data_IF_053223163381
#
_entry.id   IF_053223163381
#
_cell.length_a   1.000
_cell.length_b   1.000
_cell.length_c   1.000
_cell.angle_alpha   90.00
_cell.angle_beta   90.00
_cell.angle_gamma   90.00
#
_symmetry.space_group_name_H-M   'P 1'
#
loop_
_entity.id
_entity.type
_entity.pdbx_description
1 polymer ?
#
# COMPACT_ATOMS: atom_id res chain seq x y z
N UNK A 1 -9.81 -13.10 -25.81
CA UNK A 1 -11.34 -13.03 -24.89
C UNK A 1 -11.29 -14.01 -23.53
N UNK A 2 -11.74 -14.09 -22.56
CA UNK A 2 -11.56 -14.76 -20.89
C UNK A 2 -12.18 -15.40 -21.41
N UNK A 3 -12.87 -17.11 -21.54
CA UNK A 3 -13.48 -17.70 -21.27
C UNK A 3 -14.50 -17.81 -19.75
N UNK A 4 -15.48 -17.61 -19.79
CA UNK A 4 -16.23 -17.81 -18.72
C UNK A 4 -15.56 -19.24 -17.73
N UNK A 5 -15.33 -20.12 -18.12
CA UNK A 5 -14.48 -21.32 -17.11
C UNK A 5 -13.50 -20.86 -16.61
N UNK A 6 -12.43 -19.91 -17.55
CA UNK A 6 -11.07 -19.67 -16.96
C UNK A 6 -11.38 -18.57 -16.23
N UNK A 7 -12.28 -17.44 -15.98
CA UNK A 7 -12.32 -16.65 -15.13
C UNK A 7 -13.25 -17.25 -13.99
N UNK A 8 -14.08 -18.27 -13.72
CA UNK A 8 -14.39 -18.84 -12.49
C UNK A 8 -13.61 -19.79 -12.13
N UNK A 9 -12.52 -20.11 -12.65
CA UNK A 9 -11.15 -21.13 -11.66
C UNK A 9 -10.36 -19.84 -11.71
N UNK A 10 -10.27 -18.48 -11.97
CA UNK A 10 -9.20 -17.62 -11.25
C UNK A 10 -10.09 -16.69 -9.97
N UNK A 11 -11.67 -16.83 -10.13
CA UNK A 11 -12.52 -16.72 -8.59
C UNK A 11 -12.08 -17.25 -7.41
N UNK A 12 -12.02 -18.91 -8.30
CA UNK A 12 -11.87 -20.09 -6.95
C UNK A 12 -10.63 -20.11 -6.43
N UNK A 13 -9.42 -19.68 -7.27
CA UNK A 13 -8.42 -19.66 -6.52
C UNK A 13 -8.27 -18.23 -5.77
N UNK A 14 -8.62 -16.83 -5.71
CA UNK A 14 -8.97 -15.61 -5.15
C UNK A 14 -9.63 -16.66 -3.89
N UNK A 15 -10.71 -17.09 -3.74
CA UNK A 15 -11.32 -17.33 -2.88
C UNK A 15 -10.75 -18.70 -2.08
N UNK A 16 -10.36 -19.45 -2.13
CA UNK A 16 -9.27 -20.18 -1.66
C UNK A 16 -8.22 -20.19 -0.87
N UNK A 17 -7.15 -19.34 -1.84
CA UNK A 17 -5.79 -18.74 -1.12
C UNK A 17 -6.05 -17.63 -0.12
N UNK A 18 -7.10 -17.08 -0.32
CA UNK A 18 -7.21 -15.61 0.78
C UNK A 18 -8.46 -16.16 1.48
N UNK A 19 -9.17 -17.40 1.68
CA UNK A 19 -10.34 -18.03 2.55
C UNK A 19 -11.30 -16.59 2.16
N UNK A 20 -11.60 -16.08 1.01
CA UNK A 20 -12.49 -15.47 1.39
C UNK A 20 -14.05 -15.53 1.06
N UNK A 21 -14.82 -14.73 1.77
CA UNK A 21 -16.24 -15.53 1.51
C UNK A 21 -16.76 -14.54 0.41
N UNK A 22 -18.00 -15.09 -0.01
CA UNK A 22 -18.69 -14.88 -1.61
C UNK A 22 -18.69 -13.07 -1.63
N UNK A 23 -18.81 -12.83 -0.35
CA UNK A 23 -19.31 -10.65 -0.59
C UNK A 23 -17.51 -10.49 -1.33
N UNK A 24 -16.76 -10.77 -0.54
CA UNK A 24 -15.06 -10.09 -0.37
C UNK A 24 -14.40 -10.66 -1.80
N UNK A 25 -14.97 -11.91 -2.09
CA UNK A 25 -14.43 -12.09 -3.51
C UNK A 25 -15.14 -11.16 -4.44
N UNK A 26 -16.46 -10.78 -4.52
CA UNK A 26 -17.04 -9.88 -5.38
C UNK A 26 -16.79 -8.39 -5.01
N UNK A 27 -16.47 -7.99 -4.26
CA UNK A 27 -15.69 -6.76 -3.60
C UNK A 27 -14.01 -6.84 -4.21
N UNK A 28 -13.44 -7.01 -3.85
CA UNK A 28 -11.89 -7.83 -5.10
C UNK A 28 -12.25 -7.88 -6.63
N UNK A 29 -13.02 -8.30 -6.74
CA UNK A 29 -13.43 -8.32 -8.35
C UNK A 29 -13.85 -7.15 -8.71
N UNK A 30 -14.71 -6.49 -8.32
CA UNK A 30 -15.12 -5.72 -8.84
C UNK A 30 -14.53 -3.77 -8.50
N UNK A 31 -13.69 -3.96 -7.51
CA UNK A 31 -12.70 -3.01 -7.21
C UNK A 31 -11.78 -2.95 -8.01
N UNK A 32 -10.94 -4.37 -8.53
CA UNK A 32 -9.92 -4.18 -9.70
C UNK A 32 -10.27 -5.59 -10.45
N UNK A 33 -11.51 -5.31 -11.60
CA UNK A 33 -11.56 -7.00 -12.46
C UNK A 33 -9.87 -7.01 -12.69
N UNK A 34 -9.28 -6.28 -13.15
CA UNK A 34 -7.43 -6.32 -13.63
C UNK A 34 -7.28 -7.92 -12.98
N UNK A 35 -7.32 -7.72 -11.66
CA UNK A 35 -6.20 -8.41 -10.83
C UNK A 35 -6.87 -10.12 -10.99
N UNK A 36 -8.29 -10.06 -11.30
CA UNK A 36 -8.47 -11.31 -11.72
C UNK A 36 -8.17 -12.17 -13.37
N UNK A 37 -7.97 -10.82 -14.49
CA UNK A 37 -7.38 -11.70 -15.35
C UNK A 37 -5.35 -10.89 -15.82
N UNK A 38 -5.08 -11.02 -14.50
CA UNK A 38 -3.54 -10.39 -14.44
C UNK A 38 -2.43 -11.86 -14.59
N UNK A 39 -1.51 -12.14 -14.99
CA UNK A 39 -0.63 -12.94 -15.36
C UNK A 39 -0.48 -13.90 -13.82
N UNK A 40 -1.11 -15.28 -13.45
CA UNK A 40 -1.27 -15.97 -12.61
C UNK A 40 0.17 -16.70 -11.69
N UNK A 41 1.38 -16.15 -12.91
CA UNK A 41 2.57 -16.41 -12.27
C UNK A 41 3.08 -15.32 -11.49
N UNK A 42 2.67 -13.86 -11.82
CA UNK A 42 2.87 -12.94 -11.33
C UNK A 42 2.21 -12.74 -10.03
N UNK A 43 0.67 -13.30 -10.10
CA UNK A 43 0.28 -12.97 -8.37
C UNK A 43 0.71 -13.93 -7.78
N UNK A 44 0.79 -15.39 -7.97
CA UNK A 44 1.59 -16.18 -7.12
C UNK A 44 2.64 -15.84 -6.57
N UNK A 45 3.41 -15.16 -7.23
CA UNK A 45 4.89 -14.18 -6.63
C UNK A 45 4.68 -13.30 -5.58
N UNK A 46 3.52 -12.17 -6.16
CA UNK A 46 3.35 -11.29 -5.28
C UNK A 46 2.72 -11.69 -4.04
N UNK A 47 1.80 -12.78 -4.11
CA UNK A 47 1.43 -13.63 -2.75
C UNK A 47 2.37 -13.91 -1.82
N UNK A 48 3.54 -14.97 -3.06
CA UNK A 48 4.79 -15.53 -1.82
C UNK A 48 5.25 -14.05 -0.95
N UNK A 49 5.51 -13.23 -2.00
CA UNK A 49 6.40 -11.82 -1.18
C UNK A 49 5.83 -11.62 -0.17
N UNK A 50 4.42 -11.21 -0.19
CA UNK A 50 3.50 -10.83 0.82
C UNK A 50 3.62 -11.44 1.89
N UNK A 51 3.85 -12.78 1.89
CA UNK A 51 3.51 -13.80 2.58
C UNK A 51 4.96 -14.02 3.84
N UNK A 52 5.86 -14.44 2.68
CA UNK A 52 6.95 -14.89 3.40
C UNK A 52 8.11 -14.04 3.60
N UNK A 53 8.43 -12.73 2.37
CA UNK A 53 9.57 -11.85 2.95
C UNK A 53 8.46 -10.43 3.75
N UNK A 54 7.75 -10.67 3.20
CA UNK A 54 6.81 -8.26 4.04
C UNK A 54 6.52 -9.49 5.32
N UNK A 55 6.23 -10.72 5.80
CA UNK A 55 5.78 -11.63 7.02
C UNK A 55 4.15 -11.28 7.07
N UNK A 56 3.36 -10.89 6.33
CA UNK A 56 1.82 -11.17 6.65
C UNK A 56 1.32 -11.95 6.74
N UNK A 57 0.20 -12.29 7.96
CA UNK A 57 -0.13 -13.56 7.73
C UNK A 57 -1.51 -13.52 7.26
N UNK A 58 -1.91 -14.74 7.31
CA UNK A 58 -3.54 -14.97 6.39
C UNK A 58 -4.75 -14.17 6.37
N UNK A 59 -4.90 -13.46 7.37
CA UNK A 59 -5.83 -12.90 8.11
C UNK A 59 -5.97 -11.67 7.45
N UNK A 60 -4.61 -10.80 8.04
CA UNK A 60 -3.90 -9.65 7.33
C UNK A 60 -3.27 -9.76 5.36
N UNK A 61 -3.59 -10.42 4.81
CA UNK A 61 -3.09 -10.51 4.00
C UNK A 61 -4.60 -10.66 2.86
N UNK A 62 -5.61 -11.11 3.74
CA UNK A 62 -7.12 -10.86 3.36
C UNK A 62 -7.29 -10.02 3.18
N UNK A 63 -7.59 -9.06 3.97
CA UNK A 63 -7.68 -7.82 4.36
C UNK A 63 -6.70 -6.64 3.03
N UNK A 64 -5.73 -6.90 3.37
CA UNK A 64 -4.77 -6.00 2.25
C UNK A 64 -5.01 -6.86 1.03
N UNK A 65 -5.34 -7.60 0.41
CA UNK A 65 -6.00 -7.90 -0.87
C UNK A 65 -7.31 -7.43 -1.46
N UNK A 66 -8.48 -7.73 -0.50
CA UNK A 66 -9.57 -7.58 -0.52
C UNK A 66 -9.96 -5.85 -1.00
N UNK A 67 -9.32 -4.91 0.32
CA UNK A 67 -8.65 -3.86 0.07
C UNK A 67 -8.70 -2.90 -1.15
N UNK A 68 -7.32 -3.86 -1.21
CA UNK A 68 -6.13 -2.85 -2.54
C UNK A 68 -5.71 -3.82 -3.06
N UNK A 69 -6.74 -4.45 -4.34
CA UNK A 69 -6.14 -5.99 -5.09
C UNK A 69 -5.03 -5.45 -6.40
N UNK A 70 -4.75 -4.58 -6.02
CA UNK A 70 -3.68 -3.39 -7.56
C UNK A 70 -2.28 -3.89 -6.52
N UNK A 71 -2.32 -4.13 -5.38
CA UNK A 71 -1.05 -4.80 -4.75
C UNK A 71 -0.40 -6.09 -5.55
N UNK A 72 -1.50 -6.30 -5.40
CA UNK A 72 -0.54 -7.64 -6.65
C UNK A 72 -0.53 -7.95 -7.76
N UNK A 73 -0.24 -6.31 -8.06
CA UNK A 73 0.06 -6.44 -9.84
C UNK A 73 1.28 -5.54 -9.90
N UNK A 74 1.59 -5.26 -8.53
CA UNK A 74 2.95 -4.51 -8.58
C UNK A 74 4.29 -5.49 -8.35
N UNK A 75 5.39 -4.85 -9.17
CA UNK A 75 6.51 -5.85 -9.17
C UNK A 75 6.76 -6.69 -7.34
N UNK A 76 7.14 -7.63 -7.08
CA UNK A 76 7.74 -7.91 -6.14
C UNK A 76 8.70 -7.36 -5.47
N UNK A 77 9.81 -6.64 -6.20
CA UNK A 77 11.08 -5.92 -6.09
C UNK A 77 10.44 -4.79 -5.49
N UNK A 78 9.30 -4.06 -5.99
CA UNK A 78 8.94 -2.65 -5.91
C UNK A 78 8.06 -2.66 -4.40
N UNK A 79 7.42 -4.14 -4.01
CA UNK A 79 6.86 -4.17 -3.00
C UNK A 79 7.29 -4.53 -1.75
N UNK A 80 8.91 -5.22 -1.68
CA UNK A 80 9.74 -5.17 -0.91
C UNK A 80 10.05 -3.99 -0.52
N UNK A 81 10.99 -3.29 -1.85
CA UNK A 81 11.33 -2.17 -1.69
C UNK A 81 10.58 -0.95 -0.62
N UNK A 82 9.17 -0.94 -1.05
CA UNK A 82 8.45 0.47 -0.13
C UNK A 82 7.86 -0.31 1.11
N UNK A 83 7.53 -1.97 1.19
CA UNK A 83 7.47 -2.32 2.57
C UNK A 83 8.43 -2.11 3.55
N UNK A 84 9.98 -2.48 3.03
CA UNK A 84 11.03 -1.55 3.71
C UNK A 84 11.36 -1.01 4.44
N UNK A 85 11.14 0.63 3.00
CA UNK A 85 10.82 1.64 3.77
C UNK A 85 9.45 2.12 4.76
N UNK A 86 8.56 1.20 4.60
CA UNK A 86 7.12 1.75 5.58
C UNK A 86 7.77 1.10 6.47
N UNK A 87 8.14 -0.27 6.73
CA UNK A 87 8.46 -0.89 8.14
C UNK A 87 9.69 -0.76 8.93
N UNK A 88 10.06 -0.10 8.16
CA UNK A 88 12.09 -0.18 8.74
C UNK A 88 12.53 1.05 8.89
N UNK A 89 11.90 2.35 7.87
CA UNK A 89 12.30 3.77 7.97
C UNK A 89 11.35 4.67 8.61
N UNK A 90 10.03 4.45 8.26
CA UNK A 90 8.18 4.80 8.81
C UNK A 90 8.49 4.49 10.11
N UNK A 91 8.50 2.89 10.50
CA UNK A 91 8.63 2.46 11.74
C UNK A 91 6.93 2.12 12.09
N UNK A 92 6.30 2.00 10.64
CA UNK A 92 5.10 1.16 10.76
C UNK A 92 4.68 -0.02 11.06
N UNK A 93 3.75 -0.86 12.17
CA UNK A 93 3.70 -2.00 12.13
C UNK A 93 2.99 -2.58 11.05
N UNK A 94 2.63 -4.37 11.09
CA UNK A 94 1.65 -4.39 9.44
C UNK A 94 0.34 -4.01 10.30
N UNK A 95 -0.01 -3.99 11.06
CA UNK A 95 -1.35 -3.78 11.86
C UNK A 95 -1.58 -2.30 11.06
N UNK A 96 -1.01 -1.33 11.28
CA UNK A 96 -1.34 0.14 10.60
C UNK A 96 -0.86 0.16 9.13
N UNK A 97 0.06 -0.65 8.27
CA UNK A 97 -0.04 -0.97 7.01
C UNK A 97 -1.46 -1.94 6.48
N UNK A 98 -1.79 -2.18 7.11
CA UNK A 98 -3.24 -3.16 6.66
C UNK A 98 -4.24 -2.01 6.74
N UNK A 99 -4.43 -1.54 7.83
CA UNK A 99 -4.99 -0.40 8.21
C UNK A 99 -5.05 0.59 6.71
N UNK A 100 -4.23 0.74 6.23
CA UNK A 100 -3.69 1.88 5.51
C UNK A 100 -2.76 0.96 3.49
N UNK A 101 -3.75 0.21 3.23
CA UNK A 101 -2.91 -0.07 2.18
C UNK A 101 -2.35 0.76 0.97
N UNK A 102 -2.99 1.54 1.09
CA UNK A 102 -2.38 2.96 -0.01
C UNK A 102 -0.58 3.11 0.04
N UNK A 103 -0.04 3.12 1.83
CA UNK A 103 1.21 2.84 1.66
C UNK A 103 1.51 2.48 0.66
N UNK A 104 1.90 1.06 0.51
CA UNK A 104 2.25 0.27 -0.33
C UNK A 104 2.20 0.70 -1.99
N UNK A 105 0.79 0.55 -2.09
CA UNK A 105 0.65 0.69 -3.63
C UNK A 105 1.09 2.32 -4.19
N UNK A 106 1.26 3.09 -3.38
CA UNK A 106 1.70 4.40 -3.43
C UNK A 106 3.44 4.41 -4.28
N UNK A 107 3.42 5.30 -5.36
CA UNK A 107 4.77 5.46 -6.07
C UNK A 107 5.98 6.15 -4.41
N UNK A 108 6.68 5.06 -4.87
CA UNK A 108 7.96 5.57 -3.64
C UNK A 108 8.54 6.75 -3.68
N UNK A 109 8.87 7.19 -4.78
CA UNK A 109 9.49 8.16 -4.73
C UNK A 109 8.60 9.52 -3.89
N UNK A 110 7.36 9.60 -4.07
CA UNK A 110 6.12 10.35 -3.39
C UNK A 110 6.03 10.00 -2.19
N UNK A 111 5.86 9.16 -1.51
CA UNK A 111 6.04 8.67 -0.25
C UNK A 111 7.12 8.87 0.57
N UNK A 112 8.40 9.00 -0.03
CA UNK A 112 10.38 9.36 1.14
C UNK A 112 10.19 10.59 0.52
N UNK A 113 10.08 11.53 -0.73
CA UNK A 113 10.08 13.04 -0.34
C UNK A 113 9.40 13.59 0.79
N UNK A 114 7.54 12.86 1.02
CA UNK A 114 6.51 13.55 1.82
C UNK A 114 6.91 13.09 3.48
N UNK A 115 7.48 11.26 3.36
CA UNK A 115 8.02 10.81 4.79
C UNK A 115 9.53 12.03 5.41
N UNK A 116 10.19 12.36 4.57
CA UNK A 116 11.32 12.79 4.92
C UNK A 116 11.23 14.09 5.06
N UNK A 117 10.89 14.87 4.52
CA UNK A 117 10.45 15.96 4.60
C UNK A 117 9.47 16.32 5.46
N UNK A 118 9.03 15.43 6.51
CA UNK A 118 8.01 15.73 7.67
C UNK A 118 9.06 15.07 8.68
N UNK A 119 10.50 14.55 8.40
CA UNK A 119 11.29 13.94 9.38
C UNK A 119 11.88 15.10 9.58
N UNK A 120 12.41 16.09 8.47
CA UNK A 120 13.01 17.31 8.52
C UNK A 120 12.59 18.34 9.44
N UNK A 121 11.31 18.23 9.25
CA UNK A 121 10.05 19.77 9.75
C UNK A 121 9.91 18.99 11.75
N UNK A 122 10.53 17.75 11.69
CA UNK A 122 10.13 17.08 13.08
C UNK A 122 8.57 16.77 13.19
N UNK A 123 7.80 16.44 11.99
CA UNK A 123 6.80 15.85 12.48
C UNK A 123 6.14 14.95 11.73
N UNK A 124 7.07 13.86 11.96
CA UNK A 124 7.13 12.64 11.30
C UNK A 124 7.22 11.53 12.64
N UNK A 125 5.62 11.54 13.20
CA UNK A 125 5.15 10.68 14.03
C UNK A 125 3.73 10.44 14.00
N UNK A 126 4.24 8.94 13.78
CA UNK A 126 2.63 8.07 13.23
C UNK A 126 2.02 7.06 14.26
N UNK A 127 2.74 7.61 15.66
CA UNK A 127 2.30 6.60 16.87
C UNK A 127 1.02 7.28 17.37
N UNK A 128 -0.22 6.92 17.17
CA UNK A 128 -1.40 7.23 17.61
C UNK A 128 -1.62 7.59 18.84
N UNK A 129 -0.86 7.43 19.95
CA UNK A 129 -0.98 7.97 21.42
C UNK A 129 0.23 9.02 21.83
N UNK A 130 0.76 9.72 21.04
CA UNK A 130 1.66 10.42 20.83
C UNK A 130 1.16 11.74 20.45
N UNK A 131 1.79 12.73 20.84
CA UNK A 131 1.31 14.15 20.56
C UNK A 131 1.76 14.53 18.92
N UNK A 132 0.89 15.68 18.18
CA UNK A 132 1.42 15.79 16.69
C UNK A 132 0.84 14.35 16.21
N UNK A 133 0.47 13.33 16.53
CA UNK A 133 0.62 12.35 15.18
C UNK A 133 -0.31 12.65 13.84
N UNK A 134 0.54 12.32 13.31
CA UNK A 134 -0.10 12.24 11.85
C UNK A 134 -0.68 10.86 11.07
N UNK A 135 -1.59 10.55 10.50
CA UNK A 135 -2.40 9.37 9.80
C UNK A 135 -1.34 8.71 8.66
N UNK A 136 -0.80 7.62 8.36
CA UNK A 136 0.12 7.68 8.16
C UNK A 136 -0.73 7.92 6.03
N UNK A 137 -2.11 7.30 6.06
CA UNK A 137 -3.07 7.57 5.40
C UNK A 137 -2.83 9.49 4.97
N UNK A 138 -2.43 10.00 5.79
CA UNK A 138 -2.72 11.50 5.06
C UNK A 138 -1.37 12.01 4.04
N UNK A 139 -0.14 11.24 4.12
CA UNK A 139 1.33 11.27 3.10
C UNK A 139 0.80 10.81 2.08
N UNK A 140 -0.05 10.03 2.45
CA UNK A 140 -0.72 9.31 0.51
C UNK A 140 -1.74 10.05 -0.30
N UNK A 141 -2.43 11.00 0.60
CA UNK A 141 -3.38 11.23 -0.11
C UNK A 141 -3.00 12.72 -0.77
N UNK A 142 -4.08 13.13 -1.65
CA UNK A 142 -3.86 14.55 -2.37
C UNK A 142 -2.61 14.84 -3.07
N UNK A 143 -2.25 16.36 -3.56
CA UNK A 143 -1.35 16.48 -4.13
C UNK A 143 -0.53 17.27 -3.23
N UNK A 144 0.52 17.26 -3.44
CA UNK A 144 1.49 18.49 -3.07
C UNK A 144 1.35 19.51 -2.24
N UNK A 145 0.71 20.55 -2.40
CA UNK A 145 -0.43 21.63 -2.07
C UNK A 145 -0.60 21.36 -1.13
N UNK A 146 -1.82 20.04 -1.07
CA UNK A 146 -2.80 19.83 0.05
C UNK A 146 -1.79 19.32 1.38
N UNK A 147 -0.53 18.19 1.09
CA UNK A 147 -0.14 17.32 2.15
C UNK A 147 1.00 18.68 3.01
N UNK A 148 1.39 20.02 1.68
CA UNK A 148 2.40 20.97 2.68
C UNK A 148 1.56 21.75 3.38
N UNK A 149 0.31 22.03 2.92
CA UNK A 149 -0.53 23.00 3.38
C UNK A 149 -1.01 22.20 5.08
N UNK A 150 -1.44 21.28 4.83
CA UNK A 150 -2.23 20.73 5.17
C UNK A 150 -2.35 19.74 6.91
N UNK A 151 -0.95 19.03 6.30
CA UNK A 151 -0.19 17.93 6.63
C UNK A 151 1.10 18.49 7.20
N UNK A 152 2.17 19.29 6.62
CA UNK A 152 3.54 19.79 6.93
C UNK A 152 3.32 20.65 7.22
N UNK A 153 2.38 21.29 7.40
CA UNK A 153 2.12 22.76 7.89
C UNK A 153 3.12 23.71 7.55
N UNK A 154 3.52 23.74 6.42
CA UNK A 154 4.50 24.48 5.67
C UNK A 154 4.54 25.49 4.68
N UNK A 155 5.04 26.04 3.38
CA UNK A 155 5.12 26.18 2.48
C UNK A 155 5.65 25.14 0.90
N UNK A 156 5.39 25.73 -0.14
CA UNK A 156 5.36 24.95 -1.63
C UNK A 156 7.09 25.08 -1.50
N UNK A 157 7.76 26.90 -1.32
CA UNK A 157 9.09 27.09 -1.62
C UNK A 157 9.66 26.05 -0.75
N UNK A 158 9.69 26.20 0.47
CA UNK A 158 10.35 24.99 1.49
C UNK A 158 10.10 24.26 1.16
N UNK A 159 9.23 23.08 0.55
CA UNK A 159 9.40 21.45 0.09
C UNK A 159 10.02 21.72 -1.02
N UNK A 160 10.02 22.97 -2.24
CA UNK A 160 10.77 22.70 -3.75
C UNK A 160 12.13 23.04 -3.39
N UNK A 161 12.74 23.72 -2.27
CA UNK A 161 13.90 23.71 -1.75
C UNK A 161 14.77 22.37 -1.50
N UNK A 162 13.83 21.58 -0.70
CA UNK A 162 14.17 20.35 -0.24
C UNK A 162 14.54 19.39 -1.37
N UNK A 163 13.48 19.29 -2.04
CA UNK A 163 13.45 18.29 -3.23
C UNK A 163 14.83 18.59 -4.30
N UNK A 164 15.17 20.10 -4.07
CA UNK A 164 16.62 20.69 -5.38
C UNK A 164 17.78 19.90 -4.58
N UNK A 165 17.71 19.77 -3.13
CA UNK A 165 18.66 19.71 -2.32
C UNK A 165 18.98 17.92 -2.32
N UNK A 166 18.66 16.96 -2.94
CA UNK A 166 18.42 15.64 -2.62
C UNK A 166 19.18 14.87 -4.20
#
# INVERSE_FOLDING_TARGET
MFSTRRVDRRLGYFQKEFKLSGHDLRLLATRKPNAITYNMEHLRKSVFTLKEEMGFNAKELSALVVRKPRLLMISPDDLVERFSYVHQDMGLPHTQIVQCPELLASREFRLRERHEFLKLLGRAQYDPQKDLYISPKTIVEGNNFYFIRNVAKSDLETFDLFLKTR
#
